data_IF_019493373840
#
_entry.id   IF_019493373840
#
_cell.length_a   1.000
_cell.length_b   1.000
_cell.length_c   1.000
_cell.angle_alpha   90.00
_cell.angle_beta   90.00
_cell.angle_gamma   90.00
#
_symmetry.space_group_name_H-M   'P 1'
#
loop_
_entity.id
_entity.type
_entity.pdbx_description
1 polymer ?
#
# COMPACT_ATOMS: atom_id res chain seq x y z
N UNK A 1 -27.32 -7.25 5.73
CA UNK A 1 -26.77 -5.99 4.78
C UNK A 1 -26.25 -6.37 3.81
N UNK A 2 -25.87 -5.44 2.38
CA UNK A 2 -25.33 -5.23 1.55
C UNK A 2 -24.76 -4.66 1.27
N UNK A 3 -23.40 -5.23 0.15
CA UNK A 3 -22.51 -4.21 0.41
C UNK A 3 -21.78 -4.18 -1.03
N UNK A 4 -21.95 -3.10 -1.88
CA UNK A 4 -21.11 -3.25 -3.22
C UNK A 4 -19.66 -2.79 -3.03
N UNK A 5 -19.10 -3.49 -4.11
CA UNK A 5 -17.44 -3.79 -3.87
C UNK A 5 -17.30 -3.37 -5.72
N UNK A 6 -16.41 -2.67 -5.85
CA UNK A 6 -15.79 -1.89 -7.19
C UNK A 6 -14.61 -2.22 -7.54
N UNK A 7 -14.06 -3.43 -7.81
CA UNK A 7 -12.87 -4.29 -8.38
C UNK A 7 -11.80 -3.74 -9.47
N UNK A 8 -11.32 -3.44 -9.77
CA UNK A 8 -9.67 -3.07 -10.74
C UNK A 8 -9.52 -5.00 -11.34
N UNK A 9 -9.45 -4.41 -12.92
CA UNK A 9 -8.45 -5.69 -13.11
C UNK A 9 -6.85 -5.19 -13.22
N UNK A 10 -5.93 -6.24 -13.27
CA UNK A 10 -4.22 -5.93 -13.66
C UNK A 10 -4.17 -6.28 -14.70
N UNK A 11 -3.26 -6.64 -15.42
CA UNK A 11 -1.46 -6.82 -15.98
C UNK A 11 -0.72 -7.05 -15.09
N UNK A 12 -0.10 -6.52 -13.83
CA UNK A 12 1.22 -6.32 -13.45
C UNK A 12 0.94 -7.18 -11.98
N UNK A 13 -0.59 -7.83 -11.76
CA UNK A 13 -1.18 -7.86 -10.52
C UNK A 13 -2.46 -8.44 -10.99
N UNK A 14 -2.14 -9.84 -11.84
CA UNK A 14 -3.35 -10.59 -12.57
C UNK A 14 -4.47 -10.95 -11.64
N UNK A 15 -3.80 -11.09 -10.20
CA UNK A 15 -4.78 -11.93 -9.19
C UNK A 15 -5.21 -10.72 -8.19
N UNK A 16 -5.13 -9.47 -7.97
CA UNK A 16 -5.47 -8.14 -7.52
C UNK A 16 -6.73 -7.94 -6.82
N UNK A 17 -7.52 -8.40 -7.74
CA UNK A 17 -8.92 -8.52 -6.87
C UNK A 17 -9.34 -9.51 -6.16
N UNK A 18 -9.00 -10.93 -6.70
CA UNK A 18 -9.02 -12.25 -6.18
C UNK A 18 -8.30 -12.24 -4.87
N UNK A 19 -7.20 -11.56 -4.97
CA UNK A 19 -6.58 -11.79 -3.39
C UNK A 19 -7.39 -11.15 -2.25
N UNK A 20 -7.44 -9.65 -2.66
CA UNK A 20 -8.21 -8.59 -1.74
C UNK A 20 -10.01 -9.23 -1.42
N UNK A 21 -10.73 -10.15 -2.44
CA UNK A 21 -11.58 -10.91 -1.80
C UNK A 21 -11.69 -11.71 -1.15
N UNK A 22 -10.81 -12.82 -1.23
CA UNK A 22 -10.08 -13.59 -0.08
C UNK A 22 -10.01 -13.21 1.06
N UNK A 23 -9.26 -12.20 1.16
CA UNK A 23 -8.93 -11.49 2.67
C UNK A 23 -10.25 -11.31 3.33
N UNK A 24 -10.76 -10.32 2.11
CA UNK A 24 -12.09 -9.61 2.65
C UNK A 24 -13.33 -11.04 3.51
N UNK A 25 -13.62 -11.80 2.49
CA UNK A 25 -14.23 -12.84 3.13
C UNK A 25 -13.81 -13.68 4.21
N UNK A 26 -12.60 -14.21 4.38
CA UNK A 26 -12.13 -14.68 4.93
C UNK A 26 -12.39 -14.19 6.16
N UNK A 27 -11.76 -12.96 6.41
CA UNK A 27 -12.44 -12.33 8.13
C UNK A 27 -13.93 -12.40 8.07
N UNK A 28 -14.92 -12.15 7.21
CA UNK A 28 -16.22 -11.95 7.36
C UNK A 28 -16.89 -13.12 7.17
N UNK A 29 -16.26 -14.83 7.64
CA UNK A 29 -16.75 -15.90 7.47
C UNK A 29 -16.92 -16.19 8.88
N UNK A 30 -16.82 -16.24 9.94
CA UNK A 30 -16.94 -16.53 11.42
C UNK A 30 -18.70 -15.87 11.05
N UNK A 31 -19.24 -15.05 10.82
CA UNK A 31 -20.12 -14.06 11.40
C UNK A 31 -21.71 -15.08 10.91
N UNK A 32 -22.38 -15.24 11.92
CA UNK A 32 -23.44 -15.91 11.89
C UNK A 32 -24.61 -15.45 10.80
N UNK A 33 -25.10 -16.86 9.67
CA UNK A 33 -25.86 -16.34 8.43
C UNK A 33 -26.96 -15.24 8.59
N UNK A 34 -27.62 -14.77 9.81
CA UNK A 34 -28.01 -13.24 9.72
C UNK A 34 -27.40 -12.22 9.52
N UNK A 35 -25.99 -12.22 10.39
CA UNK A 35 -25.00 -11.00 9.96
C UNK A 35 -24.16 -10.94 8.96
N UNK A 36 -24.26 -12.44 8.26
CA UNK A 36 -23.14 -12.55 6.52
C UNK A 36 -24.09 -11.38 5.74
N UNK A 37 -22.40 -10.56 5.49
CA UNK A 37 -23.47 -9.57 4.53
C UNK A 37 -23.23 -10.15 2.74
N UNK A 38 -24.03 -9.59 2.20
CA UNK A 38 -24.36 -10.01 0.75
C UNK A 38 -23.34 -8.72 0.18
N UNK A 39 -22.12 -9.76 -0.91
CA UNK A 39 -21.37 -9.30 -0.76
C UNK A 39 -21.68 -8.88 -2.85
N UNK A 40 -21.76 -8.18 -3.30
CA UNK A 40 -22.29 -7.16 -4.77
C UNK A 40 -21.17 -6.83 -5.72
N UNK A 41 -20.36 -7.55 -6.35
CA UNK A 41 -19.29 -6.88 -7.15
C UNK A 41 -18.95 -6.07 -8.54
N UNK A 42 -18.71 -5.66 -8.97
CA UNK A 42 -18.72 -5.11 -10.51
C UNK A 42 -17.18 -4.62 -10.58
N UNK A 43 -16.90 -4.84 -12.22
CA UNK A 43 -15.38 -4.21 -12.68
C UNK A 43 -15.53 -2.81 -12.83
N UNK A 44 -14.21 -2.39 -12.78
CA UNK A 44 -13.79 -1.07 -13.18
C UNK A 44 -13.17 -0.95 -14.01
N UNK A 45 -12.42 -1.80 -14.79
CA UNK A 45 -11.09 -2.05 -15.56
C UNK A 45 -9.83 -1.62 -14.63
N UNK A 46 -9.03 -0.47 -14.96
CA UNK A 46 -7.92 -0.66 -14.17
C UNK A 46 -8.11 0.60 -12.99
N UNK A 47 -9.40 0.98 -13.11
CA UNK A 47 -9.74 1.91 -11.50
C UNK A 47 -9.44 3.65 -12.04
N UNK A 48 -8.89 3.92 -13.57
CA UNK A 48 -8.66 4.71 -14.53
C UNK A 48 -10.06 5.77 -15.20
N UNK A 49 -11.17 4.99 -15.54
CA UNK A 49 -12.66 5.77 -15.82
C UNK A 49 -13.32 6.21 -14.90
N UNK A 50 -13.73 7.27 -14.54
CA UNK A 50 -14.42 8.13 -13.72
C UNK A 50 -15.92 7.86 -14.09
N UNK A 51 -16.31 7.92 -15.31
CA UNK A 51 -17.39 7.58 -15.78
C UNK A 51 -18.07 6.10 -15.69
N UNK A 52 -17.02 4.84 -15.81
CA UNK A 52 -17.28 3.81 -15.56
C UNK A 52 -17.14 3.32 -13.98
N UNK A 53 -16.57 3.99 -13.34
CA UNK A 53 -16.98 4.05 -11.53
C UNK A 53 -17.73 4.84 -11.26
N UNK A 54 -18.44 5.90 -11.73
CA UNK A 54 -19.70 6.44 -11.31
C UNK A 54 -20.67 5.53 -11.67
N UNK A 55 -21.25 5.07 -12.64
CA UNK A 55 -22.17 4.51 -12.89
C UNK A 55 -22.21 2.99 -12.25
N UNK A 56 -21.39 2.26 -12.13
CA UNK A 56 -21.31 0.69 -11.48
C UNK A 56 -21.64 0.96 -9.59
N UNK A 57 -20.96 2.26 -9.43
CA UNK A 57 -21.34 3.21 -7.88
C UNK A 57 -23.01 3.53 -7.79
N UNK A 58 -23.50 4.05 -9.18
CA UNK A 58 -24.87 4.26 -8.98
C UNK A 58 -25.96 2.75 -9.01
N UNK A 59 -25.52 2.09 -10.31
CA UNK A 59 -25.93 0.52 -10.08
C UNK A 59 -26.18 0.14 -8.27
N UNK A 60 -25.10 -0.02 -7.94
CA UNK A 60 -24.76 -0.58 -6.69
C UNK A 60 -25.40 0.11 -5.79
N UNK A 61 -25.30 1.64 -5.76
CA UNK A 61 -25.95 2.09 -4.25
C UNK A 61 -27.60 2.47 -4.65
N UNK A 62 -27.91 2.76 -5.81
CA UNK A 62 -29.62 2.92 -6.31
C UNK A 62 -30.38 2.04 -6.57
N UNK A 63 -29.44 1.00 -7.43
CA UNK A 63 -30.63 -0.20 -7.66
C UNK A 63 -30.74 -1.62 -7.00
N UNK A 64 -29.18 -2.08 -6.74
CA UNK A 64 -28.98 -2.78 -5.74
C UNK A 64 -29.04 -2.70 -4.21
N UNK A 65 -29.10 -1.16 -3.78
CA UNK A 65 -29.58 -0.87 -2.76
C UNK A 65 -28.09 -1.57 -1.83
N UNK A 66 -27.09 -1.27 -2.01
CA UNK A 66 -26.18 -1.15 -1.37
C UNK A 66 -25.88 -0.30 -0.26
N UNK A 67 -25.54 -0.63 1.49
CA UNK A 67 -25.52 -0.09 2.40
C UNK A 67 -24.27 0.38 2.56
N UNK A 68 -23.19 0.30 1.60
CA UNK A 68 -21.63 0.45 1.90
C UNK A 68 -20.79 -0.02 1.15
N UNK A 69 -20.02 1.06 -0.21
CA UNK A 69 -19.38 0.91 -1.19
C UNK A 69 -17.73 0.88 -0.87
N UNK A 70 -17.26 -0.59 -1.44
CA UNK A 70 -16.16 -0.58 -1.26
C UNK A 70 -15.73 0.11 -2.71
N UNK A 71 -14.81 0.74 -2.68
CA UNK A 71 -13.68 0.56 -4.29
C UNK A 71 -12.35 0.48 -4.20
N UNK A 72 -12.04 -0.53 -4.91
CA UNK A 72 -10.05 -0.29 -5.31
C UNK A 72 -9.92 0.79 -6.24
N UNK A 73 -9.63 1.60 -5.84
CA UNK A 73 -9.19 2.74 -7.02
C UNK A 73 -8.14 3.77 -6.38
N UNK A 74 -7.65 4.35 -6.81
CA UNK A 74 -7.02 5.25 -6.52
C UNK A 74 -7.39 7.38 -7.01
N UNK A 75 -7.06 8.22 -6.31
CA UNK A 75 -7.21 9.38 -6.69
C UNK A 75 -6.39 10.04 -8.14
N UNK A 76 -6.88 10.90 -8.92
CA UNK A 76 -8.00 11.39 -8.61
C UNK A 76 -9.33 11.05 -8.87
N UNK A 77 -9.06 10.13 -9.40
CA UNK A 77 -10.02 9.18 -9.94
C UNK A 77 -11.71 8.95 -9.56
N UNK A 78 -11.51 8.46 -8.05
CA UNK A 78 -12.61 8.54 -6.93
C UNK A 78 -13.06 9.25 -6.26
N UNK A 79 -12.53 10.65 -6.54
CA UNK A 79 -13.28 11.92 -6.36
C UNK A 79 -14.86 11.98 -6.86
N UNK A 80 -15.42 11.44 -8.09
CA UNK A 80 -16.02 11.36 -8.59
C UNK A 80 -17.07 10.75 -8.05
N UNK A 81 -17.07 9.72 -7.15
CA UNK A 81 -17.91 9.43 -6.25
C UNK A 81 -18.71 10.47 -4.90
N UNK A 82 -17.63 11.21 -4.48
CA UNK A 82 -17.76 11.82 -3.43
C UNK A 82 -18.97 12.45 -3.38
N UNK A 83 -19.81 13.07 -4.05
CA UNK A 83 -21.04 14.26 -4.34
C UNK A 83 -21.99 12.65 -4.69
N UNK A 84 -21.99 11.92 -4.49
CA UNK A 84 -22.94 10.38 -4.60
C UNK A 84 -22.98 10.16 -3.32
N UNK A 85 -21.90 10.21 -2.70
CA UNK A 85 -21.65 9.43 -1.55
C UNK A 85 -22.31 10.00 -0.41
N UNK A 86 -21.70 11.88 -0.32
CA UNK A 86 -22.75 12.63 0.88
C UNK A 86 -23.97 12.91 0.74
N UNK A 87 -24.46 12.92 -0.83
CA UNK A 87 -26.48 12.92 -0.94
C UNK A 87 -26.69 11.88 -0.35
N UNK A 88 -25.85 10.51 -0.11
CA UNK A 88 -26.85 9.27 -0.10
C UNK A 88 -26.73 8.86 1.49
N UNK A 89 -25.60 9.46 2.21
CA UNK A 89 -25.25 9.40 3.43
C UNK A 89 -24.83 8.20 3.73
N UNK A 90 -24.13 7.25 2.70
CA UNK A 90 -23.97 6.19 2.61
C UNK A 90 -22.03 6.28 2.76
N UNK A 91 -21.46 4.75 3.56
CA UNK A 91 -19.87 4.55 3.85
C UNK A 91 -19.58 4.51 2.18
N UNK A 92 -18.36 5.07 1.61
CA UNK A 92 -17.49 5.00 1.26
C UNK A 92 -16.21 3.91 1.63
N UNK A 93 -15.60 3.00 1.29
CA UNK A 93 -14.02 2.88 1.56
C UNK A 93 -13.24 2.50 0.43
N UNK A 94 -12.46 3.60 0.28
CA UNK A 94 -11.46 3.95 -0.76
C UNK A 94 -10.07 2.86 -0.62
N UNK A 95 -10.06 1.53 -1.03
CA UNK A 95 -8.35 0.74 -1.25
C UNK A 95 -8.14 0.80 -1.87
N UNK A 96 -6.67 0.70 -1.55
CA UNK A 96 -5.33 0.96 -2.81
C UNK A 96 -4.33 0.67 -1.89
N UNK A 97 -2.86 0.65 -2.91
CA UNK A 97 -1.36 0.57 -2.64
C UNK A 97 -1.07 1.67 -1.38
N UNK A 98 -1.60 2.91 -2.00
CA UNK A 98 -1.35 3.95 -1.11
C UNK A 98 0.10 4.77 -1.75
N UNK A 99 0.18 4.43 -2.93
CA UNK A 99 1.10 5.00 -4.20
C UNK A 99 1.03 6.04 -4.27
N UNK A 100 0.17 7.28 -3.91
CA UNK A 100 -0.10 8.27 -3.62
C UNK A 100 -0.15 9.01 -2.39
N UNK A 101 -0.23 9.98 -2.48
CA UNK A 101 -0.45 10.74 -1.00
C UNK A 101 -2.02 11.05 -0.99
N UNK A 102 -2.54 10.72 -0.41
CA UNK A 102 -4.29 10.99 0.04
C UNK A 102 -4.60 12.32 0.39
N UNK A 103 -5.60 12.69 0.16
CA UNK A 103 -6.05 14.14 0.15
C UNK A 103 -5.75 14.25 1.72
N UNK A 104 -5.50 15.73 2.34
CA UNK A 104 -4.69 16.14 3.32
C UNK A 104 -6.45 16.18 4.01
N UNK A 105 -7.68 16.85 3.80
CA UNK A 105 -8.56 16.59 3.92
C UNK A 105 -9.75 15.37 3.98
N UNK A 106 -9.95 15.00 5.35
CA UNK A 106 -11.04 14.03 5.40
C UNK A 106 -12.69 14.39 4.56
N UNK A 107 -13.13 13.29 3.92
CA UNK A 107 -14.50 13.38 2.99
C UNK A 107 -15.25 13.14 3.60
N UNK A 108 -16.66 13.76 4.24
CA UNK A 108 -17.84 12.88 5.04
C UNK A 108 -18.82 12.01 4.19
N UNK A 109 -18.68 10.87 5.04
CA UNK A 109 -18.33 9.45 4.85
C UNK A 109 -17.28 8.11 4.08
N UNK A 110 -16.68 9.07 3.73
CA UNK A 110 -15.26 8.30 3.44
C UNK A 110 -13.83 7.75 4.38
N UNK A 111 -13.85 6.72 4.15
CA UNK A 111 -12.85 5.61 4.51
C UNK A 111 -11.57 5.53 3.93
N UNK A 112 -10.13 5.90 3.84
CA UNK A 112 -9.45 5.53 2.97
C UNK A 112 -8.65 4.78 3.95
N UNK A 113 -8.44 3.61 3.29
CA UNK A 113 -7.99 1.94 3.54
C UNK A 113 -6.72 1.32 2.94
N UNK A 114 -5.28 1.99 2.84
CA UNK A 114 -4.58 1.06 2.02
C UNK A 114 -3.55 0.88 2.74
N UNK A 115 -2.53 0.14 1.57
CA UNK A 115 -1.48 0.03 1.89
C UNK A 115 -0.44 1.21 2.47
N UNK A 116 -1.04 1.98 2.61
CA UNK A 116 0.24 3.17 2.87
C UNK A 116 1.76 3.51 2.26
N UNK A 117 1.71 2.93 0.90
CA UNK A 117 2.88 2.71 0.83
C UNK A 117 4.26 3.77 0.27
N UNK A 118 3.53 5.24 0.08
CA UNK A 118 3.90 6.53 0.47
C UNK A 118 4.68 6.82 1.99
N UNK A 119 3.93 6.34 2.85
CA UNK A 119 3.96 6.50 4.29
C UNK A 119 5.26 5.78 4.82
N UNK A 120 5.50 4.43 3.84
CA UNK A 120 6.47 3.57 4.69
C UNK A 120 7.61 3.85 3.63
N UNK A 121 7.28 4.51 2.31
CA UNK A 121 8.85 5.10 1.59
C UNK A 121 9.29 6.68 2.44
N UNK A 122 8.16 7.10 3.07
CA UNK A 122 9.02 8.21 3.75
C UNK A 122 10.00 7.40 4.82
N UNK A 123 9.28 6.70 5.55
CA UNK A 123 10.06 6.07 7.00
C UNK A 123 11.31 5.20 6.45
N UNK A 124 11.77 4.76 4.83
CA UNK A 124 12.73 4.20 5.18
C UNK A 124 13.85 5.19 4.40
N UNK A 125 13.74 6.13 4.05
CA UNK A 125 13.99 7.56 3.39
C UNK A 125 14.57 7.61 4.99
N UNK A 126 13.82 8.30 5.76
CA UNK A 126 14.33 8.17 7.34
C UNK A 126 15.58 7.46 8.14
N UNK A 127 15.24 6.37 7.74
CA UNK A 127 16.00 5.00 8.60
C UNK A 127 17.57 5.38 7.49
N UNK A 128 17.69 5.16 6.04
CA UNK A 128 18.47 5.39 4.99
C UNK A 128 19.56 6.85 5.52
N UNK A 129 18.98 7.96 5.80
CA UNK A 129 20.10 8.54 6.65
C UNK A 129 20.45 8.19 7.73
N UNK A 130 20.13 7.28 8.68
CA UNK A 130 21.03 7.36 9.76
C UNK A 130 21.97 5.94 9.28
N UNK A 131 21.83 5.52 8.08
CA UNK A 131 23.08 4.47 7.98
C UNK A 131 23.92 5.72 7.02
N UNK A 132 23.47 5.97 5.88
CA UNK A 132 24.64 6.78 5.37
C UNK A 132 23.90 8.74 5.00
N UNK A 133 24.55 9.42 4.69
CA UNK A 133 24.41 10.98 4.35
C UNK A 133 24.62 11.08 2.73
N UNK A 134 24.84 10.02 1.89
CA UNK A 134 24.85 10.10 0.76
C UNK A 134 24.22 8.60 -0.23
N UNK A 135 23.56 8.99 -1.07
CA UNK A 135 23.06 7.62 -1.68
C UNK A 135 22.85 8.20 -3.07
N UNK A 136 22.40 7.23 -4.23
CA UNK A 136 22.08 6.97 -5.33
C UNK A 136 20.51 6.89 -5.35
N UNK A 137 19.64 7.68 -6.23
CA UNK A 137 18.37 7.31 -6.04
C UNK A 137 17.91 6.79 -7.57
N UNK A 138 17.45 5.00 -7.63
CA UNK A 138 16.92 4.62 -8.70
C UNK A 138 15.90 4.46 -8.95
N UNK A 139 15.17 4.56 -9.93
CA UNK A 139 13.59 4.32 -10.17
C UNK A 139 13.45 3.83 -11.77
N UNK A 140 12.14 3.32 -11.58
CA UNK A 140 11.77 3.06 -13.30
C UNK A 140 10.99 4.69 -13.94
N UNK A 141 10.83 4.42 -15.57
CA UNK A 141 10.14 6.07 -15.74
C UNK A 141 9.37 5.81 -15.34
N UNK A 142 7.97 4.44 -14.96
CA UNK A 142 6.75 4.40 -14.85
C UNK A 142 7.05 4.78 -13.22
N UNK A 143 7.63 3.62 -12.51
CA UNK A 143 7.49 3.78 -11.00
C UNK A 143 7.76 5.37 -10.42
N UNK A 144 8.84 6.32 -11.18
CA UNK A 144 9.02 7.45 -11.08
C UNK A 144 7.80 8.22 -11.07
N UNK A 145 6.79 8.65 -11.37
CA UNK A 145 4.71 9.05 -11.35
C UNK A 145 4.13 8.78 -10.56
N UNK A 146 4.50 7.86 -9.50
CA UNK A 146 4.14 8.30 -8.00
C UNK A 146 4.33 8.97 -7.12
N UNK A 147 4.06 9.25 -5.64
CA UNK A 147 4.44 9.94 -4.46
C UNK A 147 5.75 9.19 -3.71
N UNK A 148 5.74 8.49 -4.17
CA UNK A 148 6.83 7.27 -3.50
C UNK A 148 8.44 7.67 -3.63
N UNK A 149 8.68 8.16 -4.73
CA UNK A 149 9.98 9.05 -5.28
C UNK A 149 10.14 10.07 -4.09
N UNK A 150 9.49 10.86 -3.86
CA UNK A 150 8.91 12.00 -3.14
C UNK A 150 9.11 11.45 -2.11
N UNK A 151 7.76 11.05 -1.27
CA UNK A 151 7.82 10.17 -0.09
C UNK A 151 9.20 9.91 0.54
N UNK A 152 9.79 9.18 -0.19
CA UNK A 152 11.65 8.49 0.36
C UNK A 152 13.05 9.67 0.32
N UNK A 153 12.63 10.14 -0.85
CA UNK A 153 13.80 11.43 -0.67
C UNK A 153 13.58 12.21 -0.21
N UNK A 154 12.41 12.49 0.19
CA UNK A 154 12.38 13.41 1.06
C UNK A 154 12.25 13.29 2.73
N UNK A 155 11.95 12.25 3.00
CA UNK A 155 12.05 11.68 4.32
C UNK A 155 13.75 11.20 4.70
N UNK A 156 14.69 10.80 3.81
CA UNK A 156 15.85 11.18 3.67
C UNK A 156 16.60 12.31 3.76
N UNK A 157 16.19 13.57 2.81
CA UNK A 157 16.84 14.89 2.73
C UNK A 157 16.26 15.53 3.93
N UNK A 158 15.07 15.39 4.64
CA UNK A 158 14.57 16.15 6.12
C UNK A 158 15.48 15.37 7.08
N UNK A 159 16.14 14.20 7.10
CA UNK A 159 17.18 14.30 7.92
C UNK A 159 18.67 14.26 7.83
N UNK A 160 19.09 15.23 6.55
CA UNK A 160 19.94 15.74 7.11
C UNK A 160 20.90 14.81 5.23
N UNK A 161 20.57 14.41 4.89
CA UNK A 161 21.37 13.52 3.96
C UNK A 161 20.90 13.96 2.29
N UNK A 162 22.10 13.47 1.16
CA UNK A 162 21.92 14.13 0.34
C UNK A 162 21.71 13.31 -0.78
N UNK A 163 20.88 12.96 -1.85
CA UNK A 163 20.96 11.97 -3.27
C UNK A 163 21.66 13.03 -3.99
N UNK A 164 22.75 12.20 -4.43
CA UNK A 164 24.23 12.50 -4.97
C UNK A 164 23.83 11.85 -6.72
N UNK A 165 23.13 11.24 -7.07
CA UNK A 165 22.92 10.69 -8.55
C UNK A 165 21.26 10.18 -8.45
N UNK A 166 20.94 10.56 -9.85
CA UNK A 166 19.32 10.17 -9.85
C UNK A 166 19.58 9.57 -11.08
N UNK A 167 19.32 7.78 -10.98
CA UNK A 167 18.96 6.55 -11.73
C UNK A 167 17.39 6.75 -12.32
N UNK A 168 17.36 6.81 -13.71
CA UNK A 168 15.76 6.68 -14.31
C UNK A 168 16.21 5.49 -15.51
N UNK A 169 15.74 4.42 -15.00
CA UNK A 169 15.59 2.73 -15.51
C UNK A 169 14.75 3.13 -17.03
N UNK A 170 15.29 2.39 -18.06
CA UNK A 170 14.06 2.33 -19.11
C UNK A 170 12.74 1.32 -18.28
N UNK A 171 11.57 1.06 -18.86
CA UNK A 171 10.51 0.15 -18.22
C UNK A 171 10.52 -1.17 -19.19
N UNK A 172 11.24 -1.18 -19.98
CA UNK A 172 11.31 -2.91 -20.42
C UNK A 172 12.34 -3.58 -19.81
N UNK A 173 12.68 -5.06 -19.76
CA UNK A 173 13.95 -5.24 -19.15
C UNK A 173 14.51 -5.72 -20.25
N UNK A 174 14.09 -5.53 -21.35
CA UNK A 174 15.13 -5.64 -22.57
C UNK A 174 16.16 -4.68 -22.98
N UNK A 175 15.51 -3.34 -22.65
CA UNK A 175 16.01 -2.16 -22.67
C UNK A 175 16.68 -1.62 -21.03
N UNK A 176 16.71 -2.69 -20.30
CA UNK A 176 17.13 -2.24 -18.98
C UNK A 176 18.50 -2.33 -19.00
N UNK A 177 19.49 -0.79 -18.79
CA UNK A 177 21.06 -0.35 -19.33
C UNK A 177 20.81 -0.01 -17.38
N UNK A 178 22.35 -0.76 -17.02
CA UNK A 178 22.64 -0.14 -15.34
C UNK A 178 23.78 0.48 -15.54
N UNK A 179 24.62 0.64 -16.72
CA UNK A 179 25.76 1.07 -16.84
C UNK A 179 25.53 2.82 -16.27
N UNK A 180 24.85 3.47 -16.47
CA UNK A 180 24.59 4.96 -15.83
C UNK A 180 25.17 5.16 -14.33
N UNK A 181 24.34 3.87 -13.74
CA UNK A 181 24.04 3.81 -12.44
C UNK A 181 25.50 2.86 -11.94
N UNK A 182 26.10 2.17 -12.22
CA UNK A 182 27.50 1.41 -11.87
C UNK A 182 27.93 2.42 -12.17
N UNK A 183 28.45 3.14 -13.59
CA UNK A 183 29.80 4.09 -14.28
C UNK A 183 29.60 4.66 -12.78
N UNK A 184 28.72 5.80 -12.34
CA UNK A 184 28.57 6.54 -11.40
C UNK A 184 28.95 5.69 -9.63
N UNK A 185 28.66 4.85 -9.51
CA UNK A 185 28.91 3.78 -8.15
C UNK A 185 30.33 3.58 -8.25
N UNK A 186 30.75 3.45 -9.60
CA UNK A 186 32.52 3.05 -9.46
C UNK A 186 33.15 4.36 -9.00
N UNK A 187 32.64 5.16 -10.03
CA UNK A 187 33.55 6.46 -9.95
C UNK A 187 33.49 7.25 -8.44
N UNK A 188 31.97 6.77 -7.60
CA UNK A 188 31.89 7.58 -6.59
C UNK A 188 32.26 6.42 -4.75
N UNK A 189 33.48 6.59 -5.00
CA UNK A 189 33.30 5.24 -3.84
C UNK A 189 32.87 5.27 -2.42
N UNK A 190 32.73 6.57 -2.17
CA UNK A 190 32.05 6.86 -0.71
C UNK A 190 30.50 6.52 -1.06
N UNK A 191 29.90 6.40 -2.04
CA UNK A 191 28.05 6.24 -1.86
C UNK A 191 28.15 4.98 -2.48
N UNK A 192 28.18 4.50 -1.44
CA UNK A 192 27.50 2.78 -0.99
C UNK A 192 25.98 2.39 -1.18
N UNK A 193 24.79 3.32 -0.82
CA UNK A 193 23.80 3.53 -0.25
C UNK A 193 22.67 3.72 -2.02
N UNK A 194 21.88 3.01 -1.61
CA UNK A 194 20.62 3.04 -3.33
C UNK A 194 19.57 3.08 -2.49
N UNK A 195 18.65 4.22 -2.79
CA UNK A 195 17.15 4.54 -2.93
C UNK A 195 16.42 3.99 -3.32
N UNK A 196 15.77 2.66 -3.81
CA UNK A 196 15.37 2.30 -4.81
C UNK A 196 13.58 2.03 -4.91
N UNK A 197 12.95 2.93 -6.01
CA UNK A 197 11.61 2.44 -6.41
C UNK A 197 11.18 1.65 -7.94
N UNK A 198 10.69 0.93 -7.51
CA UNK A 198 10.28 -0.74 -8.83
C UNK A 198 9.13 -1.35 -7.72
N UNK A 199 8.58 -1.47 -9.15
CA UNK A 199 7.26 -2.52 -9.14
C UNK A 199 7.84 -3.91 -9.90
N UNK A 200 7.11 -4.21 -10.94
CA UNK A 200 7.28 -5.04 -11.88
C UNK A 200 8.66 -5.32 -12.39
N UNK A 201 9.58 -4.14 -12.08
CA UNK A 201 11.33 -4.33 -12.74
C UNK A 201 12.25 -4.74 -11.56
N UNK A 202 11.71 -4.80 -10.78
CA UNK A 202 12.26 -4.96 -9.43
C UNK A 202 13.11 -6.42 -9.02
N UNK A 203 12.80 -7.57 -10.31
CA UNK A 203 13.67 -8.61 -10.18
C UNK A 203 14.99 -8.59 -11.32
N UNK A 204 14.47 -7.53 -12.32
CA UNK A 204 15.50 -7.07 -12.80
C UNK A 204 16.65 -6.46 -12.49
N UNK A 205 16.28 -5.31 -12.20
CA UNK A 205 17.32 -4.30 -10.93
C UNK A 205 18.21 -5.21 -10.23
N UNK A 206 17.59 -5.87 -9.28
CA UNK A 206 18.12 -6.71 -8.41
C UNK A 206 19.15 -7.49 -9.39
N UNK A 207 19.18 -8.01 -10.58
CA UNK A 207 19.99 -9.40 -11.05
C UNK A 207 20.88 -8.98 -11.92
N UNK A 208 20.28 -7.81 -12.47
CA UNK A 208 22.00 -6.54 -12.69
C UNK A 208 22.97 -6.09 -12.12
N UNK A 209 22.11 -5.54 -11.05
CA UNK A 209 23.30 -4.90 -10.03
C UNK A 209 23.90 -6.03 -9.30
N UNK A 210 23.27 -7.75 -9.25
CA UNK A 210 24.24 -8.19 -8.68
C UNK A 210 25.35 -8.90 -9.78
N UNK A 211 25.42 -8.46 -10.84
CA UNK A 211 26.08 -9.01 -12.23
C UNK A 211 27.13 -8.35 -12.29
N UNK A 212 26.40 -6.52 -12.10
CA UNK A 212 28.01 -5.26 -12.30
C UNK A 212 28.51 -5.15 -11.26
N UNK A 213 28.03 -5.32 -9.99
CA UNK A 213 28.96 -4.81 -8.62
C UNK A 213 28.68 -6.55 -7.64
N UNK A 214 29.05 -6.87 -8.08
CA UNK A 214 29.17 -8.54 -7.40
C UNK A 214 29.76 -8.46 -6.32
N UNK A 215 30.78 -7.50 -5.82
CA UNK A 215 31.83 -8.10 -4.79
C UNK A 215 31.85 -6.61 -3.78
N UNK A 216 30.79 -5.46 -4.21
CA UNK A 216 31.46 -4.23 -3.41
C UNK A 216 29.43 -4.32 -2.33
N UNK A 217 30.03 -4.24 -0.95
CA UNK A 217 28.58 -3.45 -0.18
C UNK A 217 27.98 -3.26 -0.69
N UNK A 218 26.82 -3.16 -0.56
CA UNK A 218 25.45 -2.01 -1.20
C UNK A 218 24.31 -2.23 0.20
N UNK A 219 24.25 -1.59 0.89
CA UNK A 219 22.70 -1.24 1.25
C UNK A 219 21.53 -0.29 0.22
N UNK A 220 20.42 -1.42 0.22
CA UNK A 220 19.55 -1.31 -0.63
C UNK A 220 18.32 -0.63 -0.12
N UNK A 221 17.47 0.80 0.07
CA UNK A 221 16.18 0.95 0.67
C UNK A 221 15.57 0.98 -0.46
N UNK A 222 14.20 0.23 -0.09
CA UNK A 222 13.38 -0.13 -1.34
C UNK A 222 12.21 0.14 -1.08
N UNK A 223 11.13 0.48 -2.13
CA UNK A 223 9.04 0.54 -1.36
C UNK A 223 9.05 -1.22 -1.26
N UNK A 224 8.19 -0.65 -0.35
CA UNK A 224 7.51 -1.91 -0.15
C UNK A 224 7.17 -3.32 -1.39
N UNK A 225 7.02 -2.94 -2.60
CA UNK A 225 6.37 -3.44 -3.59
C UNK A 225 7.70 -4.09 -3.84
N UNK A 226 9.03 -4.04 -3.76
CA UNK A 226 10.12 -4.47 -4.28
C UNK A 226 10.24 -5.81 -3.24
N UNK A 227 9.77 -6.14 -2.52
CA UNK A 227 9.70 -6.69 -1.39
C UNK A 227 8.75 -8.29 -1.09
N UNK A 228 7.41 -7.65 -2.00
CA UNK A 228 6.57 -8.81 -2.28
C UNK A 228 7.25 -9.86 -3.08
N UNK A 229 6.81 -11.39 -2.93
CA UNK A 229 7.12 -12.81 -3.66
C UNK A 229 7.29 -12.38 -4.83
N UNK A 230 5.99 -11.61 -5.63
CA UNK A 230 5.65 -12.07 -7.39
C UNK A 230 7.19 -10.79 -7.60
N UNK A 231 7.47 -9.46 -7.25
CA UNK A 231 8.85 -8.99 -7.73
C UNK A 231 10.32 -9.41 -6.82
N UNK A 232 10.54 -10.68 -6.41
CA UNK A 232 12.12 -11.33 -5.84
C UNK A 232 12.54 -11.84 -7.06
N UNK A 233 13.51 -11.66 -6.93
CA UNK A 233 14.79 -12.37 -8.33
C UNK A 233 14.57 -13.86 -8.00
N UNK A 234 14.88 -14.90 -9.27
CA UNK A 234 14.56 -16.31 -8.93
C UNK A 234 15.32 -16.58 -7.75
N UNK A 235 16.54 -16.17 -8.03
CA UNK A 235 17.89 -16.81 -7.54
C UNK A 235 18.71 -16.03 -6.24
N UNK A 236 17.57 -15.39 -5.38
CA UNK A 236 17.88 -14.91 -4.29
C UNK A 236 18.69 -13.43 -4.67
N UNK A 237 18.94 -12.36 -3.96
CA UNK A 237 19.77 -11.43 -3.96
C UNK A 237 21.53 -11.71 -3.51
N UNK A 238 22.18 -10.75 -3.91
CA UNK A 238 23.27 -11.21 -3.63
C UNK A 238 24.16 -10.82 -2.57
N UNK A 239 24.70 -11.81 -1.67
CA UNK A 239 25.12 -11.89 -0.29
C UNK A 239 25.71 -9.97 0.16
N UNK A 240 26.54 -9.59 -0.89
CA UNK A 240 27.12 -8.35 -0.55
C UNK A 240 25.94 -6.76 -0.57
N UNK A 241 24.87 -7.16 -0.72
CA UNK A 241 23.81 -6.44 -1.08
C UNK A 241 22.95 -6.96 0.51
N UNK A 242 22.51 -5.95 0.91
CA UNK A 242 21.87 -5.83 2.30
C UNK A 242 20.44 -4.95 2.07
N UNK A 243 19.25 -5.29 1.57
CA UNK A 243 18.06 -4.93 1.35
C UNK A 243 17.06 -4.53 2.59
N UNK A 244 16.75 -3.37 2.23
CA UNK A 244 15.61 -3.20 3.65
C UNK A 244 14.62 -2.25 3.31
N UNK A 245 13.15 -3.00 3.63
CA UNK A 245 12.39 -1.63 3.45
C UNK A 245 11.17 -1.33 5.10
N UNK A 246 10.51 -0.61 5.34
CA UNK A 246 9.25 -0.88 6.10
C UNK A 246 7.81 -1.35 5.36
N UNK A 247 7.25 -2.00 5.73
CA UNK A 247 6.06 -2.76 4.96
C UNK A 247 5.04 -2.58 5.96
N UNK A 248 3.72 -2.20 5.56
CA UNK A 248 2.33 -2.74 5.98
C UNK A 248 1.93 -3.49 6.76
N UNK A 249 2.68 -4.74 6.10
CA UNK A 249 2.56 -6.33 6.63
C UNK A 249 3.20 -7.25 5.77
N UNK A 250 3.89 -8.28 6.85
CA UNK A 250 4.26 -9.52 6.47
C UNK A 250 3.88 -10.82 7.23
N UNK A 251 3.99 -11.84 6.42
CA UNK A 251 3.64 -13.01 6.92
C UNK A 251 4.08 -13.49 8.25
N UNK A 252 5.00 -12.95 8.70
CA UNK A 252 5.99 -13.22 9.63
C UNK A 252 5.37 -13.24 11.22
N UNK A 253 3.80 -11.69 10.71
CA UNK A 253 3.59 -11.37 12.21
C UNK A 253 2.68 -12.43 13.22
N UNK A 254 2.71 -12.20 14.57
CA UNK A 254 2.53 -13.40 15.69
C UNK A 254 1.07 -13.33 15.98
N UNK A 255 0.38 -11.78 15.15
CA UNK A 255 -0.71 -11.61 16.11
C UNK A 255 -2.07 -12.50 15.40
N UNK A 256 -3.03 -12.92 16.58
CA UNK A 256 -4.02 -13.83 16.12
C UNK A 256 -4.52 -13.81 14.95
N UNK A 257 -4.94 -12.40 14.66
CA UNK A 257 -5.89 -12.09 13.19
C UNK A 257 -4.58 -12.53 12.25
N UNK A 258 -3.35 -12.26 12.30
CA UNK A 258 -2.54 -12.48 10.99
C UNK A 258 -2.50 -13.64 11.03
N UNK A 259 -2.12 -14.89 12.17
CA UNK A 259 -1.97 -15.95 11.62
C UNK A 259 -3.55 -16.67 10.96
N UNK A 260 -4.85 -16.26 11.37
CA UNK A 260 -5.86 -16.67 10.83
C UNK A 260 -6.29 -16.20 9.81
N UNK A 261 -5.87 -15.04 9.16
CA UNK A 261 -5.75 -14.40 7.84
C UNK A 261 -4.64 -15.54 6.96
N UNK A 262 -3.48 -15.79 7.46
CA UNK A 262 -2.76 -16.49 6.81
C UNK A 262 -3.25 -18.16 6.59
N UNK A 263 -3.43 -18.68 7.25
CA UNK A 263 -3.76 -19.71 7.26
C UNK A 263 -5.58 -19.60 6.62
N UNK A 264 -6.30 -18.82 6.72
CA UNK A 264 -7.46 -18.86 5.74
C UNK A 264 -7.07 -19.04 4.26
N UNK A 265 -6.28 -17.83 3.77
CA UNK A 265 -5.98 -17.27 2.66
C UNK A 265 -5.18 -18.86 1.93
N UNK A 266 -4.29 -19.84 3.00
CA UNK A 266 -3.99 -20.55 2.34
C UNK A 266 -4.50 -21.87 2.35
N UNK A 267 -5.58 -22.10 3.14
CA UNK A 267 -6.80 -22.93 2.65
C UNK A 267 -7.53 -22.65 1.74
N UNK A 268 -7.71 -21.50 1.31
CA UNK A 268 -8.95 -21.52 0.25
C UNK A 268 -8.08 -21.35 -1.35
N UNK A 269 -7.05 -20.75 -0.44
CA UNK A 269 -6.28 -20.67 -2.67
C UNK A 269 -5.23 -21.55 -3.18
N UNK A 270 -4.78 -22.11 -1.67
CA UNK A 270 -3.06 -23.10 -2.11
C UNK A 270 -2.17 -22.34 -2.07
N UNK A 271 -1.95 -20.81 -1.49
CA UNK A 271 -0.77 -19.87 -2.33
C UNK A 271 -0.59 -19.18 -1.10
N UNK A 272 0.85 -18.58 -1.05
CA UNK A 272 1.20 -17.69 0.19
C UNK A 272 0.45 -16.57 0.40
N UNK A 273 0.25 -16.31 0.95
CA UNK A 273 -0.80 -14.67 1.36
C UNK A 273 -0.10 -13.69 1.20
N UNK A 274 -0.38 -12.30 0.74
CA UNK A 274 0.19 -11.04 -0.16
C UNK A 274 -0.46 -9.95 1.07
N UNK A 275 0.43 -8.91 0.53
CA UNK A 275 -0.24 -7.51 1.25
C UNK A 275 -1.75 -7.06 0.86
N UNK A 276 -1.80 -7.63 -0.04
CA UNK A 276 -3.06 -7.29 -1.10
C UNK A 276 -4.29 -7.82 -0.19
N UNK A 277 -4.15 -9.21 -0.14
CA UNK A 277 -4.79 -10.29 1.18
C UNK A 277 -5.13 -9.62 2.12
N UNK A 278 -3.97 -9.19 2.53
CA UNK A 278 -4.19 -8.56 4.27
C UNK A 278 -5.01 -7.35 4.32
N UNK A 279 -4.73 -6.53 2.83
CA UNK A 279 -5.55 -5.11 2.68
C UNK A 279 -7.11 -5.85 2.78
N UNK A 280 -7.33 -6.82 2.56
CA UNK A 280 -8.97 -7.52 2.05
C UNK A 280 -9.00 -7.86 3.20
N UNK A 281 -8.42 -8.29 3.97
CA UNK A 281 -8.54 -8.95 5.76
C UNK A 281 -9.09 -7.81 6.61
N UNK A 282 -8.13 -7.05 6.67
CA UNK A 282 -8.63 -5.85 7.59
C UNK A 282 -9.75 -4.91 6.93
N UNK A 283 -9.92 -4.85 5.57
CA UNK A 283 -11.57 -3.82 5.05
C UNK A 283 -12.59 -4.86 6.05
N UNK A 284 -12.60 -6.02 6.06
CA UNK A 284 -13.25 -6.84 6.55
C UNK A 284 -13.64 -6.48 8.35
N UNK A 285 -12.82 -6.34 8.81
CA UNK A 285 -12.24 -6.11 9.93
C UNK A 285 -13.19 -4.90 10.35
N UNK A 286 -12.49 -4.12 9.35
CA UNK A 286 -13.62 -2.21 9.09
C UNK A 286 -14.90 -2.73 9.83
N UNK A 287 -15.51 -3.59 8.39
CA UNK A 287 -17.14 -3.84 8.36
C UNK A 287 -17.25 -4.35 9.15
N UNK A 288 -16.75 -5.18 9.68
CA UNK A 288 -17.17 -6.19 11.11
C UNK A 288 -17.35 -5.11 12.26
N UNK A 289 -16.53 -4.15 12.74
CA UNK A 289 -16.61 -3.08 13.59
C UNK A 289 -17.91 -2.12 13.33
N UNK A 290 -18.18 -1.78 11.78
CA UNK A 290 -19.16 -1.39 11.42
C UNK A 290 -20.45 -1.79 11.67
N UNK A 291 -20.53 -3.40 11.15
CA UNK A 291 -21.86 -4.34 11.57
C UNK A 291 -22.08 -4.26 13.41
N UNK A 292 -21.28 -4.40 14.00
CA UNK A 292 -21.37 -4.45 15.34
C UNK A 292 -22.17 -3.15 16.24
N UNK A 293 -20.98 -1.83 15.60
CA UNK A 293 -21.87 -0.71 16.20
C UNK A 293 -22.91 -0.39 15.94
N UNK A 294 -23.43 -0.74 14.47
CA UNK A 294 -25.24 -0.65 13.74
C UNK A 294 -26.05 -1.42 14.53
N UNK A 295 -25.65 -2.48 15.23
CA UNK A 295 -26.21 -3.38 15.73
C UNK A 295 -26.64 -2.87 17.21
N UNK A 296 -25.68 -3.00 18.25
CA UNK A 296 -25.55 -2.03 19.03
C UNK A 296 -26.53 -0.63 19.43
N UNK A 297 -26.33 0.41 18.36
CA UNK A 297 -26.69 1.38 18.19
C UNK A 297 -27.83 1.38 16.85
N UNK A 298 -28.80 0.75 17.09
CA UNK A 298 -30.04 0.92 15.35
C UNK A 298 -30.41 2.27 15.63
N UNK A 299 -30.20 3.19 16.23
CA UNK A 299 -30.85 4.33 15.71
C UNK A 299 -29.56 5.43 15.43
N UNK A 300 -28.24 5.22 15.53
CA UNK A 300 -27.32 6.28 15.10
C UNK A 300 -27.41 6.37 13.41
N UNK A 301 -26.98 7.31 13.34
CA UNK A 301 -26.87 7.75 11.58
C UNK A 301 -25.51 7.00 11.59
N UNK A 302 -25.41 7.54 9.84
CA UNK A 302 -23.85 7.04 9.77
C UNK A 302 -22.81 7.39 9.95
N UNK A 303 -23.38 9.10 10.10
CA UNK A 303 -22.24 9.70 10.78
C UNK A 303 -21.93 9.22 12.17
N UNK A 304 -22.63 9.32 13.30
CA UNK A 304 -22.35 8.72 14.25
C UNK A 304 -21.65 7.00 14.67
N UNK A 305 -22.49 6.26 13.86
CA UNK A 305 -21.22 5.04 13.50
C UNK A 305 -19.77 5.68 13.25
N UNK A 306 -20.23 6.02 12.06
CA UNK A 306 -18.51 6.49 12.07
C UNK A 306 -17.78 7.28 13.01
N UNK A 307 -18.03 8.08 13.32
CA UNK A 307 -17.74 8.94 14.56
C UNK A 307 -17.00 7.66 16.09
N UNK A 308 -18.27 6.78 16.18
CA UNK A 308 -17.91 5.60 17.29
C UNK A 308 -16.06 4.88 16.19
N UNK A 309 -16.50 4.34 15.08
CA UNK A 309 -15.45 3.81 14.62
C UNK A 309 -14.39 4.14 14.71
N UNK A 310 -14.16 5.54 15.13
CA UNK A 310 -12.68 6.85 14.57
C UNK A 310 -11.61 5.90 16.49
N UNK A 311 -13.08 6.02 18.02
CA UNK A 311 -12.30 5.82 18.88
C UNK A 311 -12.20 3.86 18.86
N UNK A 312 -12.43 3.35 18.02
CA UNK A 312 -12.73 2.10 18.77
C UNK A 312 -11.51 1.47 18.25
N UNK A 313 -11.37 0.30 18.94
CA UNK A 313 -9.77 -0.60 18.74
C UNK A 313 -10.68 -1.77 18.11
N UNK A 314 -9.79 -2.00 16.68
CA UNK A 314 -9.86 -3.11 15.87
C UNK A 314 -8.59 -3.42 15.11
N UNK A 315 -8.78 -5.23 15.47
CA UNK A 315 -7.83 -5.84 15.09
C UNK A 315 -7.57 -6.05 13.38
N UNK A 316 -6.78 -6.54 12.93
CA UNK A 316 -6.48 -6.42 11.78
C UNK A 316 -5.19 -7.51 11.38
N UNK A 317 -5.06 -8.05 10.14
CA UNK A 317 -3.68 -9.13 9.91
C UNK A 317 -2.49 -7.85 9.87
N UNK A 318 -2.57 -6.87 9.97
CA UNK A 318 -1.82 -5.79 9.69
C UNK A 318 -1.51 -5.21 11.44
N UNK A 319 -2.17 -5.56 12.29
CA UNK A 319 -1.76 -4.87 13.88
C UNK A 319 -3.47 -4.36 14.18
N UNK A 320 -2.94 -3.70 15.16
CA UNK A 320 -4.43 -2.33 15.34
C UNK A 320 -4.12 -1.80 14.43
N UNK A 321 -6.09 -1.42 13.70
CA UNK A 321 -6.18 -0.65 13.12
C UNK A 321 -6.56 0.69 13.77
N UNK A 322 -6.58 2.02 13.02
CA UNK A 322 -6.93 3.18 13.72
C UNK A 322 -7.11 4.19 12.91
N UNK A 323 -8.38 4.53 12.87
CA UNK A 323 -9.05 5.94 11.62
C UNK A 323 -8.56 7.12 11.64
N UNK A 324 -7.55 6.99 11.77
CA UNK A 324 -7.63 8.96 11.68
C UNK A 324 -8.24 9.99 11.54
N UNK A 325 -9.29 10.85 12.73
CA UNK A 325 -9.72 11.50 12.33
C UNK A 325 -9.86 12.74 11.71
N UNK A 326 -8.48 13.59 11.50
CA UNK A 326 -7.82 14.71 10.40
C UNK A 326 -8.53 14.39 8.87
N UNK A 327 -8.09 12.84 8.68
CA UNK A 327 -7.99 12.78 7.27
C UNK A 327 -8.96 10.99 6.86
N UNK A 328 -9.47 10.63 8.02
CA UNK A 328 -9.85 9.27 7.44
C UNK A 328 -9.18 8.21 7.10
N UNK A 329 -7.72 8.46 7.02
CA UNK A 329 -7.00 6.99 6.81
C UNK A 329 -7.00 6.24 7.63
N UNK A 330 -6.77 5.08 7.09
CA UNK A 330 -6.90 3.94 8.04
C UNK A 330 -4.54 3.85 8.22
N UNK A 331 -4.56 4.02 9.47
CA UNK A 331 -3.17 3.16 9.81
C UNK A 331 -2.94 1.92 10.73
N UNK A 332 -1.60 1.09 10.73
CA UNK A 332 -1.34 -0.10 11.31
C UNK A 332 -0.28 0.48 11.77
N UNK A 333 0.78 -0.29 12.88
CA UNK A 333 2.29 -0.38 12.56
C UNK A 333 2.61 -0.29 11.41
N UNK A 334 4.22 -0.06 11.47
CA UNK A 334 4.79 0.04 10.20
C UNK A 334 6.20 -1.24 10.65
N UNK A 335 6.42 -2.35 9.88
CA UNK A 335 7.01 -3.59 10.50
C UNK A 335 8.74 -3.33 9.28
N UNK A 336 9.55 -2.90 9.97
CA UNK A 336 11.14 -2.48 9.41
C UNK A 336 11.04 -4.26 9.25
N UNK A 337 11.58 -4.51 7.87
CA UNK A 337 12.14 -5.83 7.06
C UNK A 337 12.93 -5.57 6.34
N UNK A 338 14.23 -6.83 6.43
CA UNK A 338 15.17 -7.17 5.57
C UNK A 338 15.12 -8.53 4.36
N UNK A 339 15.54 -8.20 3.48
CA UNK A 339 15.84 -9.59 2.74
C UNK A 339 17.15 -9.86 3.15
N UNK A 340 16.91 -11.35 2.73
CA UNK A 340 18.27 -11.91 3.25
C UNK A 340 18.85 -12.50 1.13
N UNK A 341 20.19 -13.41 1.29
CA UNK A 341 20.63 -13.51 0.06
C UNK A 341 19.63 -15.14 -0.42
N UNK A 342 18.89 -15.49 0.73
CA UNK A 342 18.03 -16.52 -0.20
C UNK A 342 16.12 -15.94 -0.26
N UNK A 343 15.96 -14.61 -0.72
CA UNK A 343 15.30 -14.61 -0.50
C UNK A 343 13.98 -14.66 0.70
N UNK A 344 14.40 -14.75 1.89
CA UNK A 344 14.04 -14.67 2.84
C UNK A 344 13.95 -13.23 3.33
N UNK A 345 12.28 -12.84 3.68
CA UNK A 345 12.10 -11.72 4.62
C UNK A 345 12.58 -12.04 6.41
N UNK A 346 13.07 -10.79 6.84
CA UNK A 346 13.45 -11.16 7.89
C UNK A 346 12.64 -9.48 8.49
N UNK A 347 11.68 -9.84 9.61
CA UNK A 347 11.68 -8.61 10.91
C UNK A 347 12.76 -8.21 11.55
N UNK A 348 13.16 -6.97 11.08
CA UNK A 348 14.25 -6.31 12.63
C UNK A 348 13.46 -5.72 13.45
N UNK A 349 12.59 -4.65 13.01
CA UNK A 349 11.75 -3.53 14.09
C UNK A 349 10.38 -4.13 13.59
N UNK A 350 9.97 -2.66 14.55
CA UNK A 350 8.52 -1.96 14.23
C UNK A 350 8.27 -1.01 14.82
N UNK A 351 7.76 0.06 13.67
CA UNK A 351 7.60 1.27 14.11
C UNK A 351 6.40 1.23 14.52
N UNK A 352 6.11 1.91 16.08
CA UNK A 352 4.59 1.92 16.87
C UNK A 352 3.25 2.76 16.14
N UNK A 353 2.30 2.77 16.49
CA UNK A 353 1.29 3.05 15.69
C UNK A 353 1.36 4.81 15.89
N UNK A 354 1.81 5.27 17.00
CA UNK A 354 1.68 6.83 17.43
C UNK A 354 3.04 7.05 16.59
N UNK A 355 3.97 6.46 16.17
CA UNK A 355 5.16 7.06 15.10
C UNK A 355 4.69 7.42 13.73
N UNK A 356 3.90 6.02 13.52
CA UNK A 356 3.61 5.98 12.05
C UNK A 356 2.07 7.40 12.07
N UNK A 357 1.47 7.58 12.94
CA UNK A 357 0.83 8.77 13.03
C UNK A 357 1.47 10.20 13.45
N UNK A 358 2.41 10.50 13.87
CA UNK A 358 3.63 11.34 13.84
C UNK A 358 4.39 11.92 12.60
N UNK A 359 4.97 10.57 11.55
CA UNK A 359 5.25 10.83 10.35
C UNK A 359 4.04 11.23 9.30
N UNK A 360 2.94 10.51 9.48
CA UNK A 360 1.74 10.92 9.19
C UNK A 360 1.73 12.56 8.74
N UNK A 361 1.64 13.18 10.36
CA UNK A 361 1.15 14.39 10.29
C UNK A 361 2.17 15.67 9.75
N UNK A 362 3.66 14.85 9.72
CA UNK A 362 4.44 15.34 9.12
C UNK A 362 4.50 15.43 7.59
N UNK A 363 3.48 14.57 7.01
CA UNK A 363 3.69 14.19 5.25
C UNK A 363 2.75 14.97 5.54
N UNK A 364 1.42 15.66 6.20
CA UNK A 364 -0.08 16.46 5.69
C UNK A 364 0.45 17.94 6.17
N UNK A 365 1.60 18.34 6.75
CA UNK A 365 1.94 19.64 7.22
C UNK A 365 3.33 19.90 5.77
N UNK A 366 3.62 18.98 5.41
CA UNK A 366 4.53 19.22 4.17
C UNK A 366 4.55 18.90 2.67
N UNK A 367 3.30 19.29 2.32
CA UNK A 367 2.78 18.52 0.97
C UNK A 367 3.83 18.72 0.08
N UNK A 368 3.88 18.23 -1.21
CA UNK A 368 4.61 18.70 -2.34
C UNK A 368 4.60 20.03 -2.69
N UNK A 369 5.24 20.61 -2.75
CA UNK A 369 5.09 22.46 -3.54
C UNK A 369 5.46 22.14 -5.05
N UNK A 370 4.50 23.01 -5.01
CA UNK A 370 4.61 23.87 -6.94
C UNK A 370 4.16 22.54 -7.70
N UNK A 371 4.07 22.09 -8.91
CA UNK A 371 2.86 21.63 -10.18
C UNK A 371 3.88 20.20 -9.71
N UNK A 372 2.83 19.25 -9.49
CA UNK A 372 3.11 18.08 -9.32
C UNK A 372 2.34 17.30 -10.65
N UNK A 373 3.03 16.49 -11.03
CA UNK A 373 2.42 15.34 -12.32
C UNK A 373 2.78 13.80 -11.64
N UNK A 374 1.57 13.22 -12.33
CA UNK A 374 2.27 11.54 -12.12
C UNK A 374 0.75 10.91 -12.49
N UNK A 375 1.17 9.40 -12.10
CA UNK A 375 0.35 8.22 -12.91
C UNK A 375 -1.07 8.52 -12.21
N UNK A 376 -1.75 8.03 -13.37
CA UNK A 376 -3.57 8.24 -12.32
C UNK A 376 -4.00 6.45 -12.18
N UNK A 377 -2.81 5.88 -12.11
CA UNK A 377 -3.39 4.55 -12.26
C UNK A 377 -3.33 4.05 -10.68
N UNK A 378 -4.18 2.87 -10.76
CA UNK A 378 -4.66 2.12 -8.85
C UNK A 378 -3.88 1.74 -8.44
N UNK A 379 -2.71 0.90 -8.65
CA UNK A 379 -1.66 0.47 -8.19
C UNK A 379 -0.52 0.78 -9.14
N UNK A 380 1.11 0.54 -8.37
CA UNK A 380 1.87 0.31 -9.18
C UNK A 380 2.01 -0.68 -9.91
N UNK A 381 2.30 -0.07 -11.19
CA UNK A 381 2.30 -0.66 -12.58
C UNK A 381 3.63 -0.09 -13.73
N UNK A 382 4.15 -0.67 -14.29
CA UNK A 382 5.23 -0.41 -15.65
C UNK A 382 5.49 -0.54 -16.57
#
# INVERSE_FOLDING_TARGET
MTIGILLPGSTTYPLIAHNFMTGLKGNLAGLAAPLSPDLLTASIGFGTDANLMLKEAEIMLLDKKADLLIVFADHPVVECLFSLINALKKILIIVNSGAKYPPVHKQPFVIYHTLNYALHCRLIGKQAAKVSRKAAFATSYYDGGYSLCHAMSKGYADSGSSVEFNFVSKFKAEEFDMEPLTGFLNSNTDVRHILAIYSDLSPVFYEKLAVEIPVTPLNIFVNPAMLEELHLPEYGINKEMSVSSYVPWTILLTSGENIAFCETFKSKTGRIPDAIGALGWDTGALILKYIMIALEHAQFSTKQILNEMMDADIGGAKGTLYIDNKTHQVFSPAYQVKLDAGNHVIVQDTVSLNEVLQEWDEICNDPPQGYVSGWINTYMCS
#
